data_IF_362104422005
#
_entry.id   IF_362104422005
#
_cell.length_a   1.000
_cell.length_b   1.000
_cell.length_c   1.000
_cell.angle_alpha   90.00
_cell.angle_beta   90.00
_cell.angle_gamma   90.00
#
_symmetry.space_group_name_H-M   'P 1'
#
loop_
_entity.id
_entity.type
_entity.pdbx_description
1 polymer ?
#
# COMPACT_ATOMS: atom_id res chain seq x y z
N UNK A 1 -16.05 -7.86 -8.07
CA UNK A 1 -16.60 -6.32 -7.06
C UNK A 1 -17.22 -5.63 -8.40
N UNK A 2 -16.85 -4.91 -9.05
CA UNK A 2 -17.55 -4.12 -9.77
C UNK A 2 -18.95 -4.29 -10.79
N UNK A 3 -18.57 -5.47 -11.65
CA UNK A 3 -19.91 -6.14 -12.01
C UNK A 3 -20.89 -6.31 -11.25
N UNK A 4 -20.58 -7.03 -9.92
CA UNK A 4 -21.50 -7.13 -8.83
C UNK A 4 -22.18 -5.86 -8.63
N UNK A 5 -21.42 -4.85 -8.51
CA UNK A 5 -22.03 -3.93 -7.81
C UNK A 5 -23.45 -3.20 -9.28
N UNK A 6 -22.61 -2.83 -10.39
CA UNK A 6 -23.11 -2.57 -11.44
C UNK A 6 -24.79 -3.50 -11.67
N UNK A 7 -24.83 -4.70 -11.54
CA UNK A 7 -25.58 -5.83 -12.03
C UNK A 7 -26.54 -6.38 -10.83
N UNK A 8 -25.78 -6.15 -9.94
CA UNK A 8 -26.92 -6.45 -8.42
C UNK A 8 -27.23 -7.95 -8.07
N UNK A 9 -25.95 -8.55 -9.06
CA UNK A 9 -26.49 -10.25 -8.62
C UNK A 9 -24.84 -10.75 -8.57
N UNK A 10 -24.98 -12.36 -8.29
CA UNK A 10 -23.65 -13.24 -8.28
C UNK A 10 -23.29 -13.36 -10.01
N UNK A 11 -22.47 -13.97 -9.80
CA UNK A 11 -21.78 -14.55 -10.74
C UNK A 11 -22.35 -16.21 -11.04
N UNK A 12 -23.32 -16.58 -11.70
CA UNK A 12 -23.80 -17.73 -12.16
C UNK A 12 -25.26 -17.75 -11.85
N UNK A 13 -26.13 -16.80 -11.04
CA UNK A 13 -27.23 -16.49 -11.28
C UNK A 13 -28.16 -15.59 -12.39
N UNK A 14 -29.10 -16.16 -12.63
CA UNK A 14 -30.08 -15.06 -13.52
C UNK A 14 -30.27 -13.90 -12.93
N UNK A 15 -30.62 -13.04 -13.51
CA UNK A 15 -31.20 -11.75 -13.83
C UNK A 15 -32.70 -11.67 -12.54
N UNK A 16 -32.65 -10.79 -11.38
CA UNK A 16 -34.09 -11.23 -10.93
C UNK A 16 -34.71 -10.84 -11.74
N UNK A 17 -35.74 -11.56 -11.83
CA UNK A 17 -37.19 -11.60 -12.37
C UNK A 17 -37.12 -11.96 -14.11
N UNK A 18 -35.53 -12.87 -14.19
CA UNK A 18 -35.68 -13.41 -15.96
C UNK A 18 -35.17 -12.68 -16.80
N UNK A 19 -35.38 -11.17 -16.50
CA UNK A 19 -35.64 -10.29 -17.77
C UNK A 19 -34.54 -8.68 -16.97
N UNK A 20 -33.34 -8.84 -17.73
CA UNK A 20 -32.13 -8.04 -17.27
C UNK A 20 -30.86 -7.91 -18.25
N UNK A 21 -30.40 -6.83 -17.49
CA UNK A 21 -29.23 -7.11 -18.05
C UNK A 21 -27.97 -8.46 -17.49
N UNK A 22 -27.18 -8.90 -18.46
CA UNK A 22 -26.55 -10.23 -17.76
C UNK A 22 -24.93 -9.78 -18.47
N UNK A 23 -24.13 -10.69 -17.17
CA UNK A 23 -22.80 -10.80 -17.71
C UNK A 23 -22.58 -11.46 -19.16
N UNK A 24 -21.22 -10.94 -19.88
CA UNK A 24 -20.96 -11.14 -21.52
C UNK A 24 -19.50 -11.46 -21.50
N UNK A 25 -18.74 -12.26 -20.69
CA UNK A 25 -17.66 -12.94 -20.74
C UNK A 25 -16.42 -11.16 -20.40
N UNK A 26 -15.49 -11.58 -21.17
CA UNK A 26 -14.04 -10.75 -20.42
C UNK A 26 -13.79 -10.09 -21.86
N UNK A 27 -13.16 -8.96 -21.99
CA UNK A 27 -12.61 -8.52 -22.99
C UNK A 27 -11.10 -8.08 -22.70
N UNK A 28 -10.29 -8.41 -23.68
CA UNK A 28 -8.43 -8.51 -23.22
C UNK A 28 -8.16 -7.16 -23.48
N UNK A 29 -7.32 -6.47 -22.57
CA UNK A 29 -7.19 -4.77 -23.00
C UNK A 29 -5.45 -4.92 -22.10
N UNK A 30 -4.64 -4.37 -23.05
CA UNK A 30 -3.23 -3.85 -22.47
C UNK A 30 -2.75 -2.84 -22.57
N UNK A 31 -2.50 -2.37 -20.85
CA UNK A 31 -2.67 -1.16 -20.24
C UNK A 31 -1.20 -1.11 -19.90
N UNK A 32 -0.94 0.58 -19.82
CA UNK A 32 1.35 0.87 -20.16
C UNK A 32 0.30 1.29 -18.43
N UNK A 33 1.46 1.12 -17.41
CA UNK A 33 2.20 1.38 -16.24
C UNK A 33 3.32 1.98 -16.16
N UNK A 34 3.74 2.88 -15.23
CA UNK A 34 5.17 2.91 -15.22
C UNK A 34 6.18 2.40 -14.68
N UNK A 35 5.62 1.17 -14.67
CA UNK A 35 7.09 -0.01 -14.47
C UNK A 35 6.61 -1.18 -15.88
N UNK A 36 5.78 -1.24 -16.89
CA UNK A 36 5.35 -1.41 -17.89
C UNK A 36 4.27 -1.84 -18.31
N UNK A 37 4.07 -3.05 -19.67
CA UNK A 37 2.32 -3.16 -19.89
C UNK A 37 2.35 -4.49 -19.58
N UNK A 38 0.53 -4.16 -18.53
CA UNK A 38 0.31 -5.53 -17.99
C UNK A 38 -1.01 -5.58 -18.54
N UNK A 39 -1.00 -6.83 -19.24
CA UNK A 39 -2.47 -7.67 -19.65
C UNK A 39 -3.90 -7.88 -18.65
N UNK A 40 -4.92 -6.86 -18.81
CA UNK A 40 -6.19 -7.01 -18.38
C UNK A 40 -7.17 -7.84 -19.05
N UNK A 41 -7.91 -8.29 -18.23
CA UNK A 41 -9.07 -8.82 -18.91
C UNK A 41 -10.16 -8.21 -18.07
N UNK A 42 -11.18 -7.54 -18.98
CA UNK A 42 -12.06 -6.69 -18.39
C UNK A 42 -13.52 -6.99 -18.38
N UNK A 43 -14.30 -7.12 -17.69
CA UNK A 43 -15.54 -7.82 -17.23
C UNK A 43 -16.38 -6.91 -18.49
N UNK A 44 -17.16 -7.66 -19.35
CA UNK A 44 -18.73 -6.96 -19.63
C UNK A 44 -19.82 -7.36 -19.44
N UNK A 45 -20.78 -6.57 -19.83
CA UNK A 45 -22.52 -7.08 -19.79
C UNK A 45 -22.76 -6.85 -21.08
N UNK A 46 -24.15 -7.88 -20.95
CA UNK A 46 -24.39 -8.25 -22.48
C UNK A 46 -25.28 -6.41 -23.28
N UNK A 47 -25.87 -5.67 -22.10
CA UNK A 47 -26.06 -4.29 -22.74
C UNK A 47 -24.68 -3.43 -23.23
N UNK A 48 -23.79 -3.47 -23.04
CA UNK A 48 -22.65 -2.89 -23.21
C UNK A 48 -22.53 -1.28 -21.93
N UNK A 49 -23.70 -1.31 -21.21
CA UNK A 49 -24.10 -0.07 -20.55
C UNK A 49 -23.07 -0.58 -19.19
N UNK A 50 -21.97 -1.22 -18.44
CA UNK A 50 -21.53 -1.20 -17.30
C UNK A 50 -20.27 -0.29 -17.62
N UNK A 51 -19.97 0.70 -17.16
CA UNK A 51 -19.05 1.38 -16.72
C UNK A 51 -17.59 1.27 -15.68
N UNK A 52 -16.41 0.71 -15.79
CA UNK A 52 -15.26 0.17 -14.83
C UNK A 52 -15.10 1.49 -14.43
N UNK A 53 -14.77 1.88 -13.23
CA UNK A 53 -14.61 3.36 -12.42
C UNK A 53 -13.32 3.11 -12.90
N UNK A 54 -12.46 1.78 -12.24
CA UNK A 54 -10.93 1.97 -12.25
C UNK A 54 -10.12 2.00 -13.39
N UNK A 55 -10.67 0.65 -14.46
CA UNK A 55 -10.07 1.49 -15.72
C UNK A 55 -11.11 1.56 -16.95
N UNK A 56 -11.29 2.60 -16.86
CA UNK A 56 -12.07 3.35 -17.73
C UNK A 56 -11.88 2.56 -19.22
N UNK A 57 -12.86 2.18 -20.08
CA UNK A 57 -12.98 1.95 -21.58
C UNK A 57 -12.52 2.70 -22.64
N UNK A 58 -11.70 2.07 -22.90
CA UNK A 58 -10.82 2.80 -24.35
C UNK A 58 -9.44 3.67 -23.50
N UNK A 59 -8.71 3.11 -22.09
CA UNK A 59 -8.13 4.01 -21.41
C UNK A 59 -7.01 3.03 -21.26
N UNK A 60 -5.48 3.53 -21.95
CA UNK A 60 -4.64 2.87 -22.25
C UNK A 60 -2.99 3.19 -21.76
N UNK A 61 -3.39 4.30 -20.59
CA UNK A 61 -2.50 4.56 -20.06
C UNK A 61 -3.53 4.09 -18.26
N UNK A 62 -2.15 3.46 -17.34
CA UNK A 62 -3.14 3.44 -15.97
C UNK A 62 -1.89 3.48 -14.76
N UNK A 63 -2.48 5.43 -14.71
CA UNK A 63 -1.69 6.12 -14.02
C UNK A 63 -2.47 5.54 -12.03
N UNK A 64 -1.83 5.58 -11.62
CA UNK A 64 -2.07 4.98 -9.97
C UNK A 64 -2.08 3.58 -9.62
N UNK A 65 -1.63 2.71 -10.40
CA UNK A 65 -1.83 1.22 -10.42
C UNK A 65 -0.76 1.25 -9.20
N UNK A 66 0.22 1.48 -9.21
CA UNK A 66 1.61 1.37 -8.49
C UNK A 66 1.16 1.66 -6.80
N UNK A 67 0.31 2.89 -6.61
CA UNK A 67 0.25 3.79 -5.53
C UNK A 67 -1.04 3.00 -4.98
N UNK A 68 -2.02 2.06 -6.07
CA UNK A 68 -3.29 1.19 -5.30
C UNK A 68 -2.25 -0.13 -4.77
N UNK A 69 -1.48 -0.78 -5.46
CA UNK A 69 -0.56 -1.87 -4.62
C UNK A 69 0.30 -0.96 -3.69
N UNK A 70 1.04 -0.61 -3.30
CA UNK A 70 0.94 0.35 -2.41
C UNK A 70 0.25 0.60 -0.89
N UNK A 71 -0.96 1.11 -1.45
CA UNK A 71 -2.10 1.18 -0.52
C UNK A 71 -2.24 0.08 -0.12
N UNK A 72 -3.10 -1.40 -0.78
CA UNK A 72 -3.02 -2.68 0.01
C UNK A 72 -2.18 -3.10 0.44
N UNK A 73 -1.02 -2.81 0.17
CA UNK A 73 0.14 -3.79 1.46
C UNK A 73 0.21 -2.49 2.54
N UNK A 74 0.22 -1.52 2.46
CA UNK A 74 0.47 -0.57 3.68
C UNK A 74 -1.23 -0.75 4.38
N UNK A 75 -2.19 -1.09 3.84
CA UNK A 75 -3.22 -2.18 4.70
C UNK A 75 -2.83 -3.52 5.24
N UNK A 76 -1.94 -4.02 5.22
CA UNK A 76 -1.02 -5.30 5.81
C UNK A 76 -1.58 -6.33 4.72
N UNK A 77 -2.62 -6.00 3.71
CA UNK A 77 -2.18 -7.72 2.83
C UNK A 77 -1.18 -7.68 2.49
N UNK A 78 -1.13 -9.67 2.50
CA UNK A 78 -0.20 -9.77 1.67
C UNK A 78 0.08 -9.95 0.69
N UNK A 79 1.08 -9.99 -0.31
CA UNK A 79 1.73 -10.47 -1.67
C UNK A 79 0.62 -10.94 -2.16
N UNK A 80 0.02 -12.27 -1.94
CA UNK A 80 -0.35 -13.28 -2.54
C UNK A 80 -2.08 -12.79 -2.49
N UNK A 81 -2.42 -12.07 -1.23
CA UNK A 81 -4.06 -11.52 -1.28
C UNK A 81 -4.00 -10.38 -2.23
N UNK A 82 -3.02 -9.55 -1.76
CA UNK A 82 -3.13 -8.53 -2.94
C UNK A 82 -3.25 -8.88 -4.85
N UNK A 83 -2.71 -9.88 -4.75
CA UNK A 83 -2.83 -11.03 -6.16
C UNK A 83 -3.71 -11.42 -6.33
N UNK A 84 -4.37 -11.59 -5.80
CA UNK A 84 -6.27 -12.44 -5.54
C UNK A 84 -6.47 -10.97 -5.88
N UNK A 85 -6.71 -10.12 -4.79
CA UNK A 85 -7.38 -9.00 -5.11
C UNK A 85 -7.69 -8.28 -6.57
N UNK A 86 -6.23 -8.03 -6.88
CA UNK A 86 -5.87 -7.38 -8.13
C UNK A 86 -6.43 -8.34 -9.67
N UNK A 87 -6.55 -10.05 -9.30
CA UNK A 87 -7.34 -10.76 -10.20
C UNK A 87 -8.58 -10.84 -9.98
N UNK A 88 -9.03 -10.47 -8.88
CA UNK A 88 -10.89 -10.42 -8.75
C UNK A 88 -11.21 -8.76 -9.66
N UNK A 89 -10.81 -8.14 -9.39
CA UNK A 89 -11.24 -6.78 -9.23
C UNK A 89 -10.95 -6.66 -10.98
N UNK A 90 -9.98 -6.67 -11.32
CA UNK A 90 -9.29 -6.16 -12.59
C UNK A 90 -8.82 -7.67 -13.71
N UNK A 91 -9.40 -8.68 -13.12
CA UNK A 91 -9.01 -9.83 -14.27
C UNK A 91 -7.49 -10.18 -14.54
N UNK A 92 -6.56 -9.05 -13.62
CA UNK A 92 -5.10 -8.94 -14.01
C UNK A 92 -4.35 -10.66 -13.23
N UNK A 93 -3.77 -11.34 -14.10
CA UNK A 93 -2.23 -11.69 -13.46
C UNK A 93 -1.48 -11.07 -13.13
N UNK A 94 -0.83 -10.49 -12.02
CA UNK A 94 -0.02 -9.76 -11.43
C UNK A 94 1.11 -10.34 -11.05
N UNK A 95 2.39 -10.53 -12.13
CA UNK A 95 3.25 -11.17 -11.19
C UNK A 95 4.08 -11.27 -9.70
N UNK A 96 4.10 -11.58 -8.79
CA UNK A 96 4.72 -11.80 -8.02
C UNK A 96 6.01 -10.48 -8.31
N UNK A 97 6.73 -10.38 -8.66
CA UNK A 97 7.67 -9.63 -9.53
C UNK A 97 7.84 -8.62 -9.04
N UNK A 98 5.91 -8.06 -9.87
CA UNK A 98 5.51 -6.70 -9.99
C UNK A 98 5.45 -6.04 -8.89
N UNK A 99 4.48 -6.96 -7.83
CA UNK A 99 3.92 -6.49 -6.32
C UNK A 99 5.34 -6.07 -5.74
N UNK A 100 6.56 -6.95 -5.85
CA UNK A 100 7.88 -6.89 -4.76
C UNK A 100 8.60 -5.84 -4.93
N UNK A 101 8.63 -5.40 -6.55
CA UNK A 101 8.98 -4.32 -7.12
C UNK A 101 8.00 -2.79 -6.75
N UNK A 102 7.05 -3.30 -6.74
CA UNK A 102 6.51 -1.88 -6.35
C UNK A 102 6.52 -1.50 -4.92
N UNK A 103 6.11 -2.23 -4.06
CA UNK A 103 6.23 -2.42 -2.95
C UNK A 103 7.98 -2.32 -2.18
N UNK A 104 8.54 -2.63 -3.15
CA UNK A 104 10.18 -2.33 -2.77
C UNK A 104 10.57 -0.92 -2.82
N UNK A 105 10.33 -0.17 -3.86
CA UNK A 105 9.94 0.90 -4.30
C UNK A 105 10.01 2.13 -3.61
N UNK A 106 8.90 1.97 -2.44
CA UNK A 106 8.61 2.43 -1.24
C UNK A 106 9.71 2.32 -0.38
N UNK A 107 10.44 1.50 -0.32
CA UNK A 107 11.80 1.38 0.88
C UNK A 107 12.64 2.61 0.54
N UNK A 108 13.15 3.62 -0.91
CA UNK A 108 13.52 4.37 -0.93
C UNK A 108 12.80 5.58 -0.66
N UNK A 109 11.65 5.50 -0.19
CA UNK A 109 11.22 7.02 0.32
C UNK A 109 10.84 6.67 1.75
N UNK A 110 10.89 5.15 2.38
CA UNK A 110 11.02 5.25 4.02
C UNK A 110 12.22 5.53 4.21
N UNK A 111 13.36 5.23 3.50
CA UNK A 111 15.15 5.62 3.67
C UNK A 111 14.83 7.13 3.87
N UNK A 112 14.40 7.69 2.91
CA UNK A 112 14.68 9.34 2.49
C UNK A 112 14.07 10.20 3.77
N UNK A 113 12.68 9.50 3.87
CA UNK A 113 11.70 9.86 5.18
C UNK A 113 12.40 9.68 6.75
N UNK A 114 13.22 8.55 6.52
CA UNK A 114 14.08 8.55 7.77
C UNK A 114 15.27 9.27 8.01
N UNK A 115 15.99 9.74 7.01
CA UNK A 115 16.72 10.80 6.47
C UNK A 115 16.90 11.87 6.58
N UNK A 116 15.34 12.45 6.47
CA UNK A 116 15.15 14.37 6.62
C UNK A 116 15.64 14.93 7.65
N UNK A 117 16.05 16.33 7.42
CA UNK A 117 16.38 17.05 8.30
C UNK A 117 15.02 17.16 9.06
N UNK A 118 15.43 17.42 10.43
CA UNK A 118 14.42 17.47 11.58
C UNK A 118 14.28 19.24 11.84
N UNK A 119 12.55 20.06 12.04
CA UNK A 119 13.63 20.81 12.91
C UNK A 119 14.28 21.39 14.25
N UNK A 120 14.39 22.09 14.15
CA UNK A 120 15.56 22.62 15.16
C UNK A 120 15.08 22.34 16.69
N UNK A 121 13.69 22.57 17.06
CA UNK A 121 12.85 22.58 17.86
C UNK A 121 11.77 21.95 18.14
N UNK A 122 11.24 21.13 19.28
CA UNK A 122 10.39 20.52 18.90
C UNK A 122 10.14 20.33 20.81
N UNK A 123 8.88 21.51 21.03
CA UNK A 123 8.50 21.51 22.47
C UNK A 123 8.40 20.34 23.34
N UNK A 124 7.89 19.48 22.74
CA UNK A 124 7.23 18.37 23.35
C UNK A 124 7.88 16.54 22.63
N UNK A 125 8.15 16.11 23.13
CA UNK A 125 8.92 14.61 22.38
C UNK A 125 8.65 13.10 23.40
N UNK A 126 7.59 12.86 22.76
CA UNK A 126 7.13 11.16 23.06
C UNK A 126 7.75 10.11 22.93
N UNK A 127 8.32 9.41 23.46
CA UNK A 127 9.79 8.07 23.33
C UNK A 127 8.28 6.71 23.72
N UNK A 128 8.29 6.00 22.95
CA UNK A 128 7.83 4.81 22.96
C UNK A 128 8.09 3.36 22.98
N UNK A 129 8.48 2.49 22.92
CA UNK A 129 8.83 1.00 22.82
C UNK A 129 7.81 -0.02 22.47
N UNK A 130 7.50 -0.46 21.44
CA UNK A 130 5.96 -1.30 21.28
C UNK A 130 6.97 -2.79 20.91
N UNK A 131 6.60 -3.96 21.51
CA UNK A 131 6.79 -5.16 20.82
C UNK A 131 5.77 -5.69 19.81
N UNK A 132 6.67 -5.65 18.74
CA UNK A 132 5.79 -6.43 17.41
C UNK A 132 6.34 -7.43 16.98
N UNK A 133 5.29 -8.04 16.45
CA UNK A 133 5.61 -9.63 15.66
C UNK A 133 5.98 -9.34 14.17
N UNK A 134 7.08 -9.72 13.89
CA UNK A 134 7.62 -9.70 12.83
C UNK A 134 8.22 -11.10 12.28
N UNK A 135 7.78 -11.23 11.10
CA UNK A 135 8.41 -12.97 10.32
C UNK A 135 9.57 -12.43 9.72
N UNK A 136 10.54 -12.85 10.08
CA UNK A 136 11.59 -12.84 9.12
C UNK A 136 12.36 -14.24 9.50
N UNK A 137 12.42 -14.92 8.01
CA UNK A 137 13.27 -15.79 7.89
C UNK A 137 12.64 -16.94 7.56
N UNK A 138 11.23 -16.85 7.05
CA UNK A 138 9.78 -17.97 7.97
C UNK A 138 9.94 -18.55 9.28
N UNK A 139 10.44 -17.68 10.20
CA UNK A 139 9.82 -17.87 11.87
C UNK A 139 9.54 -16.51 12.02
N UNK A 140 8.42 -16.31 12.98
CA UNK A 140 7.59 -14.89 13.93
C UNK A 140 8.51 -14.75 14.94
N UNK A 141 9.33 -13.46 15.25
CA UNK A 141 10.14 -13.36 15.97
C UNK A 141 9.16 -12.11 17.03
N UNK A 142 9.59 -11.63 17.91
CA UNK A 142 9.26 -9.83 18.33
C UNK A 142 10.44 -9.58 18.62
N UNK A 143 10.24 -7.90 18.17
CA UNK A 143 10.74 -6.86 17.72
C UNK A 143 10.52 -6.06 18.63
N UNK A 144 11.37 -5.21 19.01
CA UNK A 144 11.26 -4.29 20.12
C UNK A 144 11.00 -2.83 19.37
N UNK A 145 10.13 -2.09 18.48
CA UNK A 145 9.82 -0.92 17.67
C UNK A 145 10.11 0.22 18.67
N UNK A 146 10.93 0.97 18.59
CA UNK A 146 10.78 2.30 19.16
C UNK A 146 10.51 3.49 18.34
N UNK A 147 9.79 4.15 18.89
CA UNK A 147 9.10 5.35 18.37
C UNK A 147 9.72 6.63 18.75
N UNK A 148 9.82 7.72 18.11
CA UNK A 148 9.88 8.93 18.39
C UNK A 148 8.91 9.72 17.76
N UNK A 149 7.97 10.52 18.62
CA UNK A 149 7.10 11.20 18.26
C UNK A 149 7.40 12.97 19.01
N UNK A 150 7.48 13.90 18.10
CA UNK A 150 7.57 15.32 18.26
C UNK A 150 6.14 16.36 18.15
N UNK A 151 5.95 17.09 19.08
CA UNK A 151 5.43 18.17 19.08
C UNK A 151 6.23 19.50 18.20
N UNK A 152 5.63 20.14 17.19
CA UNK A 152 6.06 21.44 16.89
C UNK A 152 5.71 22.47 17.44
N UNK A 153 6.30 23.39 17.01
CA UNK A 153 6.10 25.42 17.62
C UNK A 153 4.40 25.12 17.30
N UNK A 154 4.06 24.92 16.22
CA UNK A 154 2.60 25.09 15.57
C UNK A 154 1.83 23.96 16.47
N UNK A 155 1.95 22.98 17.74
CA UNK A 155 0.88 22.35 17.92
C UNK A 155 1.21 21.00 17.09
N UNK A 156 1.76 20.58 15.92
CA UNK A 156 1.15 19.49 15.48
C UNK A 156 2.28 18.55 15.37
N UNK A 157 1.59 17.33 15.04
CA UNK A 157 2.54 16.03 15.92
C UNK A 157 3.35 15.64 14.69
N UNK A 158 4.23 15.14 14.83
CA UNK A 158 5.16 14.51 13.65
C UNK A 158 5.84 13.22 14.65
N UNK A 159 6.28 12.20 13.36
CA UNK A 159 6.71 10.96 14.12
C UNK A 159 8.13 11.48 13.35
N UNK A 160 8.71 11.36 14.46
CA UNK A 160 10.61 11.69 13.95
C UNK A 160 11.35 10.61 13.57
N UNK A 161 10.79 9.51 14.04
CA UNK A 161 11.68 7.86 13.85
C UNK A 161 11.03 7.09 14.59
N UNK A 162 11.43 5.81 13.70
CA UNK A 162 10.90 4.14 13.97
C UNK A 162 12.16 3.42 14.08
N UNK A 163 12.73 2.82 14.90
CA UNK A 163 13.75 2.04 15.04
C UNK A 163 13.62 0.42 15.82
N UNK A 164 13.84 -0.25 14.90
CA UNK A 164 13.96 -1.90 15.39
C UNK A 164 14.76 -2.83 15.69
N UNK A 165 14.52 -3.30 16.80
CA UNK A 165 15.66 -4.01 17.83
C UNK A 165 15.56 -5.29 18.26
N UNK A 166 16.20 -6.35 17.87
CA UNK A 166 16.04 -7.58 18.63
C UNK A 166 15.53 -7.84 20.51
N UNK A 167 16.02 -6.76 20.95
CA UNK A 167 15.64 -6.92 22.60
C UNK A 167 15.80 -5.47 22.65
N UNK A 168 14.97 -5.33 23.91
CA UNK A 168 14.80 -3.84 24.77
C UNK A 168 15.49 -3.75 25.44
N UNK A 169 16.35 -2.82 25.18
CA UNK A 169 17.65 -2.36 26.17
C UNK A 169 17.55 -0.61 26.19
N UNK A 170 18.14 -0.14 27.49
CA UNK A 170 17.79 1.04 28.00
C UNK A 170 19.21 1.74 27.14
N UNK A 171 20.40 0.95 26.48
CA UNK A 171 21.34 1.55 25.82
C UNK A 171 21.00 2.03 24.50
N UNK A 172 20.08 1.58 23.75
CA UNK A 172 19.64 2.00 22.52
C UNK A 172 19.08 3.50 22.76
N UNK A 173 18.55 3.71 23.21
CA UNK A 173 17.56 5.12 23.77
C UNK A 173 18.95 6.26 23.36
N UNK A 174 20.01 6.24 23.68
CA UNK A 174 20.78 6.95 23.34
C UNK A 174 21.64 6.83 21.89
N UNK A 175 21.24 5.81 21.63
CA UNK A 175 21.66 6.12 20.05
C UNK A 175 20.19 6.78 19.15
N UNK A 176 19.08 6.58 19.48
CA UNK A 176 17.99 7.33 19.11
C UNK A 176 17.89 8.60 18.87
N UNK A 177 18.79 9.08 20.59
CA UNK A 177 18.60 10.61 20.32
C UNK A 177 19.27 11.14 20.08
N UNK A 178 20.54 10.73 20.10
CA UNK A 178 21.80 11.27 18.85
C UNK A 178 21.59 11.19 17.92
N UNK A 179 20.67 9.79 17.46
CA UNK A 179 20.33 10.75 15.84
C UNK A 179 19.55 11.82 15.42
N UNK A 180 18.60 11.71 16.37
CA UNK A 180 17.57 12.74 16.29
C UNK A 180 18.42 14.02 16.14
N UNK A 181 19.02 13.90 17.19
CA UNK A 181 19.84 15.44 17.63
C UNK A 181 20.72 15.44 16.35
N UNK A 182 20.91 14.78 15.54
CA UNK A 182 21.93 14.79 14.55
C UNK A 182 21.01 15.21 12.87
N UNK A 183 19.46 15.10 13.03
CA UNK A 183 19.50 15.35 12.16
C UNK A 183 17.93 16.74 12.32
N UNK A 184 18.14 16.94 13.40
CA UNK A 184 17.55 18.19 13.73
C UNK A 184 19.05 19.41 13.41
N UNK A 185 20.24 18.61 14.02
CA UNK A 185 21.25 19.87 13.71
C UNK A 185 21.54 20.14 12.48
N UNK A 186 21.04 19.43 11.08
CA UNK A 186 21.34 19.26 9.58
C UNK A 186 20.84 20.42 9.24
N UNK A 187 19.94 21.25 9.56
CA UNK A 187 18.90 22.61 9.00
C UNK A 187 19.57 23.84 9.61
N UNK A 188 20.92 24.17 10.03
CA UNK A 188 21.47 25.06 10.02
C UNK A 188 22.51 25.58 8.84
#
# INVERSE_FOLDING_TARGET
AEVLAHLGYERGQAPPGGVGNARNGFSEKTVHTDHGSVRIEQPRDRRGSFEPQIVPKRQRRFHGFDERIVAMYACGMSVRDIQAHLRELYGVEVGHDLISRVTDAVLDDVREWQARPLEDVYPILFLDALIVKVRDGGAVRNLACYVAVGVNLDGERDVLGLWFQRSEGAKFWLAVLNELNSAASRTC
#
